data_IF_926701313532
#
_entry.id   IF_926701313532
#
_cell.length_a   1.000
_cell.length_b   1.000
_cell.length_c   1.000
_cell.angle_alpha   90.00
_cell.angle_beta   90.00
_cell.angle_gamma   90.00
#
_symmetry.space_group_name_H-M   'P 1'
#
loop_
_entity.id
_entity.type
_entity.pdbx_description
1 polymer ?
#
# COMPACT_ATOMS: atom_id res chain seq x y z
N UNK A 1 -3.55 -20.79 -6.53
CA UNK A 1 -1.88 -20.98 -5.90
C UNK A 1 -2.43 -20.38 -4.61
N UNK A 2 -2.26 -20.68 -3.83
CA UNK A 2 -1.74 -19.97 -2.20
C UNK A 2 -0.70 -18.73 -1.95
N UNK A 3 -1.37 -17.78 -1.98
CA UNK A 3 -1.07 -16.72 -1.63
C UNK A 3 -1.04 -16.10 -0.56
N UNK A 4 0.03 -15.42 0.40
CA UNK A 4 0.52 -14.74 1.31
C UNK A 4 0.62 -13.61 1.11
N UNK A 5 0.12 -12.47 1.89
CA UNK A 5 -0.06 -11.21 2.19
C UNK A 5 0.58 -10.79 3.40
N UNK A 6 1.90 -10.08 3.46
CA UNK A 6 2.42 -10.00 4.35
C UNK A 6 1.97 -8.35 4.79
N UNK A 7 1.52 -7.77 6.03
CA UNK A 7 1.20 -6.47 6.20
C UNK A 7 2.04 -6.68 7.89
N UNK A 8 2.48 -5.05 8.11
CA UNK A 8 3.02 -4.94 9.42
C UNK A 8 1.39 -4.90 10.62
N UNK A 9 1.03 -4.06 9.90
CA UNK A 9 -0.46 -4.02 10.78
C UNK A 9 -1.55 -4.04 10.37
N UNK A 10 -2.78 -4.64 10.75
CA UNK A 10 -4.15 -4.52 10.19
C UNK A 10 -4.83 -3.77 11.33
N UNK A 11 -6.02 -2.72 10.33
CA UNK A 11 -5.82 -2.61 9.23
C UNK A 11 -5.02 -1.14 9.35
N UNK A 12 -4.05 -0.90 7.83
CA UNK A 12 -3.84 0.03 8.12
C UNK A 12 -3.67 0.90 6.59
N UNK A 13 -5.05 1.95 6.64
CA UNK A 13 -5.80 2.75 5.37
C UNK A 13 -4.54 3.64 4.82
N UNK A 14 -3.72 3.29 4.21
CA UNK A 14 -2.57 4.00 3.09
C UNK A 14 -2.76 2.93 1.64
N UNK A 15 -2.25 4.15 1.04
CA UNK A 15 -1.87 3.96 -0.81
C UNK A 15 -1.58 2.69 -0.83
N UNK A 16 -0.93 1.76 -0.39
CA UNK A 16 0.03 1.17 -0.11
C UNK A 16 -0.53 -0.19 0.10
N UNK A 17 -1.28 -0.46 1.28
CA UNK A 17 -2.18 -1.21 1.21
C UNK A 17 -3.74 -1.52 0.80
N UNK A 18 -4.01 -0.67 0.16
CA UNK A 18 -5.48 -0.15 -0.64
C UNK A 18 -5.07 -0.82 -2.08
N UNK A 19 -3.49 -0.59 -2.73
CA UNK A 19 -2.98 -1.57 -3.09
C UNK A 19 -3.04 -3.06 -3.78
N UNK A 20 -2.75 -3.36 -2.25
CA UNK A 20 -2.06 -4.76 -1.41
C UNK A 20 -3.81 -5.50 -1.98
N UNK A 21 -4.69 -4.85 -1.02
CA UNK A 21 -6.23 -5.27 -1.08
C UNK A 21 -6.98 -5.37 -2.49
N UNK A 22 -6.45 -4.52 -3.23
CA UNK A 22 -6.75 -4.44 -4.83
C UNK A 22 -6.31 -5.41 -5.42
N UNK A 23 -4.85 -6.30 -5.41
CA UNK A 23 -4.45 -7.31 -5.78
C UNK A 23 -4.58 -8.46 -5.09
N UNK A 24 -5.44 -8.52 -4.43
CA UNK A 24 -5.40 -9.79 -3.81
C UNK A 24 -7.39 -9.84 -4.22
N UNK A 25 -7.89 -8.94 -4.79
CA UNK A 25 -8.80 -9.07 -4.64
C UNK A 25 -9.16 -9.59 -6.30
N UNK A 26 -7.96 -9.07 -6.86
CA UNK A 26 -7.24 -9.69 -8.78
C UNK A 26 -7.20 -10.75 -8.66
N UNK A 27 -6.14 -11.40 -7.79
CA UNK A 27 -5.55 -12.57 -7.69
C UNK A 27 -7.05 -13.47 -7.21
N UNK A 28 -7.49 -13.04 -6.36
CA UNK A 28 -9.27 -13.96 -5.66
C UNK A 28 -9.71 -14.60 -6.93
N UNK A 29 -9.95 -13.48 -7.73
CA UNK A 29 -11.17 -13.80 -9.01
C UNK A 29 -10.86 -14.21 -9.13
N UNK A 30 -8.99 -14.61 -9.74
CA UNK A 30 -8.15 -15.90 -10.60
C UNK A 30 -8.20 -17.26 -10.21
N UNK A 31 -8.89 -17.33 -9.07
CA UNK A 31 -9.18 -18.05 -8.30
C UNK A 31 -8.01 -18.49 -7.28
N UNK A 32 -7.36 -17.61 -7.04
CA UNK A 32 -6.19 -18.26 -5.76
C UNK A 32 -6.75 -17.86 -4.37
N UNK A 33 -6.15 -18.63 -3.40
CA UNK A 33 -6.69 -18.84 -2.15
C UNK A 33 -5.69 -17.71 -1.28
N UNK A 34 -6.24 -16.67 -1.26
CA UNK A 34 -5.62 -15.22 -0.41
C UNK A 34 -5.66 -15.29 1.06
N UNK A 35 -4.48 -15.11 1.64
CA UNK A 35 -4.64 -14.68 3.34
C UNK A 35 -3.26 -13.48 4.16
N UNK A 36 -3.60 -12.64 4.64
CA UNK A 36 -3.04 -11.74 5.38
C UNK A 36 -2.36 -11.93 6.27
N UNK A 37 -1.20 -12.31 6.83
CA UNK A 37 -0.06 -12.57 7.82
C UNK A 37 0.04 -11.09 8.25
N UNK A 38 0.19 -10.57 9.45
CA UNK A 38 0.61 -8.77 10.25
C UNK A 38 1.82 -9.61 10.64
N UNK A 39 3.05 -8.92 10.93
CA UNK A 39 3.89 -9.35 11.22
C UNK A 39 4.14 -8.43 13.10
N UNK A 40 2.78 -7.49 13.37
CA UNK A 40 2.60 -6.96 14.51
C UNK A 40 1.27 -6.89 14.73
N UNK A 41 0.68 -7.12 15.78
CA UNK A 41 -0.61 -7.26 16.44
C UNK A 41 -1.83 -6.48 15.41
N UNK A 42 -2.72 -6.72 15.39
CA UNK A 42 -3.66 -6.06 14.83
C UNK A 42 -3.56 -4.92 15.78
N UNK A 43 -4.75 -3.41 15.32
CA UNK A 43 -5.02 -2.28 15.96
C UNK A 43 -6.48 -3.03 16.78
N UNK A 44 -6.50 -2.17 17.63
CA UNK A 44 -7.48 -2.48 18.57
C UNK A 44 -8.89 -2.80 18.06
N UNK A 45 -9.40 -3.53 18.48
CA UNK A 45 -11.12 -3.42 17.53
C UNK A 45 -11.40 -4.23 16.17
N UNK A 46 -9.91 -4.44 15.69
CA UNK A 46 -9.54 -5.67 14.98
C UNK A 46 -9.15 -7.45 15.04
N UNK A 47 -9.46 -7.98 16.06
CA UNK A 47 -8.94 -8.79 16.39
C UNK A 47 -9.13 -10.22 15.42
N UNK A 48 -7.96 -10.49 14.56
CA UNK A 48 -8.30 -11.04 13.47
C UNK A 48 -9.26 -11.42 12.92
N UNK A 49 -10.16 -10.28 12.50
CA UNK A 49 -11.29 -10.13 11.80
C UNK A 49 -11.09 -10.54 10.38
N UNK A 50 -11.91 -10.17 9.54
CA UNK A 50 -11.98 -9.89 8.14
C UNK A 50 -12.77 -8.59 7.49
N UNK A 51 -11.34 -7.98 6.73
CA UNK A 51 -11.71 -6.84 6.48
C UNK A 51 -11.51 -7.04 4.66
N UNK A 52 -12.40 -6.71 4.01
CA UNK A 52 -12.57 -6.47 2.65
C UNK A 52 -12.42 -7.49 1.80
N UNK A 53 -13.59 -9.06 2.84
CA UNK A 53 -13.62 -10.04 2.58
C UNK A 53 -12.34 -11.26 2.60
N UNK A 54 -10.75 -10.53 3.27
CA UNK A 54 -9.80 -11.30 3.56
C UNK A 54 -9.84 -11.42 4.78
N UNK A 55 -9.04 -12.41 5.32
CA UNK A 55 -8.54 -13.11 6.46
C UNK A 55 -7.55 -12.99 6.84
N UNK A 56 -7.28 -11.97 8.29
CA UNK A 56 -5.90 -11.55 8.48
C UNK A 56 -5.71 -12.54 9.80
N UNK A 57 -4.77 -12.13 10.10
CA UNK A 57 -4.40 -13.20 11.16
C UNK A 57 -2.26 -12.87 11.84
N UNK A 58 -1.92 -13.19 12.82
CA UNK A 58 -0.66 -12.85 13.30
C UNK A 58 0.00 -13.81 12.60
N UNK A 59 1.09 -13.79 11.87
CA UNK A 59 2.08 -14.41 11.56
C UNK A 59 2.44 -15.76 12.09
N UNK A 60 2.45 -15.99 14.02
CA UNK A 60 2.69 -16.65 14.45
C UNK A 60 1.49 -18.15 14.76
N UNK A 61 0.69 -17.64 14.10
CA UNK A 61 -1.02 -18.50 14.21
C UNK A 61 -0.54 -19.10 12.86
N UNK A 62 0.25 -18.92 11.63
CA UNK A 62 0.20 -19.49 10.30
C UNK A 62 1.01 -19.96 9.75
N UNK A 63 1.62 -21.08 10.56
CA UNK A 63 2.65 -21.67 10.22
C UNK A 63 2.20 -22.97 9.35
N UNK A 64 1.24 -23.58 8.98
CA UNK A 64 0.82 -24.44 8.04
C UNK A 64 0.75 -23.66 6.60
N UNK A 65 0.17 -22.70 7.18
CA UNK A 65 -0.49 -21.88 5.98
C UNK A 65 0.62 -21.38 4.98
N UNK A 66 1.83 -20.90 5.99
CA UNK A 66 2.93 -20.49 5.31
C UNK A 66 4.02 -21.83 4.86
N UNK A 67 3.65 -22.89 5.55
CA UNK A 67 4.10 -24.35 4.85
C UNK A 67 3.70 -24.66 3.49
N UNK A 68 2.04 -24.34 3.49
CA UNK A 68 1.66 -24.92 2.57
C UNK A 68 1.10 -23.68 1.19
N UNK A 69 1.76 -22.26 1.06
CA UNK A 69 1.81 -21.74 0.60
C UNK A 69 3.06 -21.77 -1.01
N UNK A 70 2.78 -20.91 -2.01
CA UNK A 70 3.75 -20.93 -3.02
C UNK A 70 3.73 -19.71 -3.18
N UNK A 71 4.06 -18.19 -2.97
CA UNK A 71 4.31 -17.19 -3.11
C UNK A 71 4.13 -16.26 -1.78
N UNK A 72 4.62 -15.38 -1.52
CA UNK A 72 4.55 -14.48 -0.58
C UNK A 72 4.79 -13.17 -1.07
N UNK A 73 3.86 -11.71 -0.57
CA UNK A 73 3.78 -10.63 -1.56
C UNK A 73 3.74 -9.16 0.06
N UNK A 74 5.08 -8.85 0.17
CA UNK A 74 5.19 -8.09 0.99
C UNK A 74 5.46 -6.56 0.06
N UNK A 75 4.44 -5.64 0.19
CA UNK A 75 3.84 -4.82 -0.41
C UNK A 75 4.66 -3.75 0.51
N UNK A 76 4.95 -3.91 2.23
CA UNK A 76 4.70 -2.99 2.99
C UNK A 76 6.90 -3.08 2.71
N UNK A 77 7.47 -1.96 2.64
CA UNK A 77 9.50 -2.14 2.68
C UNK A 77 9.59 -2.32 4.88
N UNK A 78 9.21 -1.48 5.40
CA UNK A 78 9.64 -1.79 6.53
C UNK A 78 8.89 -3.17 6.77
N UNK A 79 8.39 -4.37 6.64
CA UNK A 79 7.89 -5.33 6.98
C UNK A 79 8.79 -6.63 6.53
N UNK A 80 9.10 -5.84 4.89
CA UNK A 80 10.41 -6.81 4.49
C UNK A 80 11.79 -7.73 5.08
N UNK A 81 12.17 -7.15 5.63
CA UNK A 81 13.55 -7.57 6.85
C UNK A 81 13.10 -8.67 7.21
N UNK A 82 11.80 -8.26 8.34
CA UNK A 82 11.36 -9.59 8.77
C UNK A 82 10.46 -10.49 8.37
N UNK A 83 10.13 -10.32 6.83
CA UNK A 83 9.54 -11.38 6.41
C UNK A 83 10.89 -12.08 6.03
N UNK A 84 11.77 -11.51 5.43
CA UNK A 84 12.82 -12.45 5.17
C UNK A 84 13.76 -12.91 6.09
N UNK A 85 13.32 -13.04 7.34
CA UNK A 85 13.71 -13.29 8.34
C UNK A 85 12.75 -14.34 8.84
N UNK A 86 11.34 -14.43 8.90
CA UNK A 86 11.10 -16.09 8.67
C UNK A 86 11.08 -16.87 7.62
N UNK A 87 11.30 -16.19 6.03
CA UNK A 87 11.49 -17.07 4.78
C UNK A 87 12.79 -17.97 5.31
N UNK A 88 13.74 -17.45 5.73
CA UNK A 88 15.20 -18.13 6.31
C UNK A 88 14.84 -18.97 7.17
N UNK A 89 13.57 -19.08 7.86
CA UNK A 89 13.47 -20.19 8.74
C UNK A 89 12.81 -21.85 7.95
N UNK A 90 13.45 -21.80 6.95
CA UNK A 90 13.21 -23.12 5.96
C UNK A 90 12.33 -23.46 4.84
N UNK A 91 11.50 -21.84 5.13
CA UNK A 91 9.68 -21.53 4.15
C UNK A 91 10.97 -21.10 2.74
N UNK A 92 11.48 -20.69 2.29
CA UNK A 92 12.34 -20.35 0.77
C UNK A 92 11.31 -19.83 -0.12
N UNK A 93 10.41 -20.02 0.06
CA UNK A 93 9.49 -19.03 -0.26
C UNK A 93 9.90 -17.88 -1.25
N UNK A 94 9.30 -17.88 -2.92
CA UNK A 94 9.33 -16.60 -3.90
C UNK A 94 9.01 -15.56 -3.00
N UNK A 95 9.47 -14.36 -3.05
CA UNK A 95 8.81 -12.73 -2.44
C UNK A 95 8.26 -11.82 -3.49
N UNK A 96 7.39 -11.25 -3.69
CA UNK A 96 6.99 -9.99 -4.12
C UNK A 96 7.07 -9.38 -3.14
N UNK A 97 8.03 -8.25 -3.77
CA UNK A 97 7.56 -6.84 -2.65
C UNK A 97 7.66 -5.44 -3.53
N UNK A 98 6.65 -4.66 -3.78
CA UNK A 98 6.28 -3.70 -3.89
C UNK A 98 6.73 -2.32 -2.84
N UNK A 99 7.45 -1.88 -4.21
CA UNK A 99 8.27 -0.15 -3.07
C UNK A 99 7.75 1.00 -3.29
N UNK A 100 6.71 1.50 -2.46
CA UNK A 100 6.06 2.03 -2.39
C UNK A 100 6.47 4.05 -2.04
N UNK A 101 7.58 3.99 -1.64
CA UNK A 101 8.67 4.69 -1.24
C UNK A 101 10.05 4.94 -1.61
N UNK A 102 10.60 5.92 -2.32
CA UNK A 102 12.26 6.09 -2.42
C UNK A 102 13.00 5.71 -1.45
N UNK A 103 13.95 4.60 -1.98
CA UNK A 103 15.51 4.77 -1.30
C UNK A 103 15.90 4.57 0.11
N UNK A 104 14.80 5.32 1.21
CA UNK A 104 15.27 5.55 2.56
C UNK A 104 15.11 3.95 2.93
N UNK A 105 14.19 3.09 2.45
CA UNK A 105 14.47 2.26 3.31
C UNK A 105 15.37 0.74 2.68
N UNK A 106 16.57 0.98 3.57
CA UNK A 106 18.04 0.05 3.32
C UNK A 106 16.75 -1.78 3.03
N UNK A 107 16.07 -1.54 3.81
CA UNK A 107 15.77 -3.01 3.49
C UNK A 107 14.62 -3.69 1.66
N UNK A 108 14.51 -2.44 1.26
CA UNK A 108 14.72 -2.53 -0.44
C UNK A 108 16.38 -3.36 -1.23
N UNK A 109 17.07 -2.47 -0.46
CA UNK A 109 18.35 -2.48 -1.04
C UNK A 109 19.35 -3.37 -0.38
N UNK A 110 19.02 -4.12 0.80
CA UNK A 110 19.68 -4.79 1.05
C UNK A 110 19.46 -6.13 0.72
N UNK A 111 20.46 -7.07 0.82
CA UNK A 111 20.18 -8.73 -0.38
C UNK A 111 19.22 -9.38 0.24
N UNK A 112 18.75 -9.44 -0.91
CA UNK A 112 18.23 -11.30 -0.51
C UNK A 112 18.90 -12.09 -0.09
N UNK A 113 18.56 -13.19 0.27
CA UNK A 113 19.29 -14.73 0.26
C UNK A 113 18.94 -15.00 -0.89
N UNK A 114 20.22 -15.72 -1.25
CA UNK A 114 20.25 -17.02 -1.97
C UNK A 114 19.37 -18.06 -2.61
N UNK A 115 18.47 -18.37 -1.21
CA UNK A 115 17.98 -19.57 -0.57
C UNK A 115 16.75 -19.02 -1.46
N UNK A 116 16.15 -17.84 -1.93
CA UNK A 116 14.98 -17.57 -2.38
C UNK A 116 15.46 -16.65 -3.82
N UNK A 117 14.38 -16.35 -4.40
CA UNK A 117 14.35 -15.37 -5.21
C UNK A 117 13.12 -14.36 -4.75
N UNK A 118 12.97 -12.87 -5.20
CA UNK A 118 12.50 -12.17 -4.80
C UNK A 118 12.60 -10.98 -6.29
N UNK A 119 10.96 -10.64 -6.31
CA UNK A 119 10.64 -9.41 -7.72
C UNK A 119 10.41 -8.44 -6.57
N UNK A 120 11.07 -7.18 -7.10
CA UNK A 120 10.95 -5.56 -6.97
C UNK A 120 9.64 -5.04 -7.82
N UNK A 121 9.18 -4.66 -7.58
CA UNK A 121 7.48 -3.39 -8.16
C UNK A 121 7.86 -2.42 -7.80
N UNK A 122 8.13 -1.48 -8.66
CA UNK A 122 8.38 0.40 -8.37
C UNK A 122 7.11 0.79 -8.86
N UNK A 123 6.83 1.11 -8.13
CA UNK A 123 5.34 2.47 -8.15
C UNK A 123 5.69 3.52 -9.19
N UNK A 124 6.90 3.70 -9.82
CA UNK A 124 7.23 4.90 -11.00
C UNK A 124 9.00 4.27 -11.28
N UNK A 125 9.05 4.86 -12.17
CA UNK A 125 10.12 4.43 -13.16
C UNK A 125 11.65 4.98 -12.21
N UNK A 126 11.50 6.24 -11.94
CA UNK A 126 12.51 6.74 -11.03
C UNK A 126 13.40 5.71 -9.91
N UNK A 127 12.34 5.40 -9.15
CA UNK A 127 12.59 4.42 -8.49
C UNK A 127 13.06 3.38 -8.35
N UNK A 128 12.74 2.72 -9.52
CA UNK A 128 13.16 1.12 -10.44
C UNK A 128 14.44 1.71 -10.58
N UNK A 129 14.81 2.42 -10.97
CA UNK A 129 16.41 3.42 -12.09
C UNK A 129 16.98 3.36 -11.22
N UNK A 130 16.94 3.98 -9.79
CA UNK A 130 17.78 4.13 -8.51
C UNK A 130 17.66 3.21 -7.69
N UNK A 131 16.91 2.37 -7.95
CA UNK A 131 17.37 1.01 -7.51
C UNK A 131 18.42 0.11 -8.58
N UNK A 132 18.42 0.02 -9.44
CA UNK A 132 19.03 -1.03 -9.93
C UNK A 132 20.71 0.11 -10.29
N UNK A 133 20.52 1.61 -10.14
CA UNK A 133 22.25 1.85 -9.83
C UNK A 133 23.07 1.63 -8.52
N UNK A 134 22.09 1.37 -7.66
CA UNK A 134 22.42 1.08 -6.15
C UNK A 134 22.70 -0.45 -6.14
N UNK A 135 21.88 -1.39 -6.84
CA UNK A 135 22.11 -2.71 -6.84
C UNK A 135 23.12 -3.78 -7.50
N UNK A 136 23.73 -4.16 -6.83
CA UNK A 136 24.59 -5.05 -7.26
C UNK A 136 24.06 -7.07 -7.20
N UNK A 137 23.04 -6.87 -6.77
CA UNK A 137 22.42 -7.88 -6.64
C UNK A 137 22.11 -8.85 -8.61
N UNK A 138 22.78 -10.01 -8.25
CA UNK A 138 22.43 -11.05 -9.38
C UNK A 138 20.85 -10.70 -10.04
N UNK A 139 20.77 -10.94 -11.44
CA UNK A 139 19.49 -10.88 -12.01
C UNK A 139 18.65 -12.32 -12.12
N UNK A 140 19.32 -13.15 -11.59
CA UNK A 140 18.94 -14.86 -11.55
C UNK A 140 18.54 -14.97 -10.02
N UNK A 141 18.66 -14.12 -8.85
CA UNK A 141 18.00 -14.25 -7.95
C UNK A 141 16.83 -12.62 -7.65
N UNK A 142 17.19 -11.53 -8.52
CA UNK A 142 16.21 -10.67 -8.49
C UNK A 142 16.05 -10.16 -9.43
N UNK A 143 14.49 -9.90 -9.50
CA UNK A 143 13.85 -9.43 -10.23
C UNK A 143 12.94 -8.11 -10.31
N UNK A 144 13.20 -6.71 -11.35
CA UNK A 144 12.42 -5.87 -10.90
C UNK A 144 11.18 -5.52 -12.18
N UNK A 145 10.14 -4.69 -11.84
CA UNK A 145 9.83 -4.11 -12.72
C UNK A 145 9.09 -2.77 -12.42
N UNK A 146 8.44 -1.87 -13.07
CA UNK A 146 7.71 -0.91 -12.56
C UNK A 146 6.03 -0.75 -13.31
N UNK A 147 5.55 -0.61 -12.03
CA UNK A 147 4.21 -0.87 -11.93
C UNK A 147 3.25 0.75 -11.52
N UNK A 148 1.89 0.37 -11.40
CA UNK A 148 1.56 2.11 -10.99
C UNK A 148 0.37 1.16 -9.99
N UNK A 149 0.14 1.93 -8.57
CA UNK A 149 -0.86 1.89 -7.81
C UNK A 149 -2.21 1.12 -8.49
N UNK A 150 -2.93 0.09 -7.45
CA UNK A 150 -3.95 -0.15 -8.01
C UNK A 150 -5.48 0.50 -8.33
N UNK A 151 -6.31 0.39 -8.65
CA UNK A 151 -7.15 1.16 -8.64
C UNK A 151 -8.78 0.42 -9.30
N UNK A 152 -9.59 0.37 -8.65
CA UNK A 152 -11.20 -0.15 -9.08
C UNK A 152 -11.82 0.90 -9.66
N UNK A 153 -12.37 0.76 -10.75
CA UNK A 153 -13.01 2.27 -11.26
C UNK A 153 -14.27 2.16 -10.52
N UNK A 154 -15.38 0.74 -10.18
CA UNK A 154 -16.13 1.19 -9.10
C UNK A 154 -15.92 1.70 -7.74
N UNK A 155 -14.47 1.90 -7.66
CA UNK A 155 -14.69 2.25 -5.85
C UNK A 155 -13.91 3.76 -6.03
N UNK A 156 -14.32 4.46 -7.19
CA UNK A 156 -13.51 5.94 -7.18
C UNK A 156 -14.55 6.71 -8.42
N UNK A 157 -15.07 5.66 -9.48
CA UNK A 157 -15.97 6.94 -10.04
C UNK A 157 -17.16 6.81 -9.61
N UNK A 158 -17.58 8.04 -9.46
CA UNK A 158 -18.77 9.09 -9.12
C UNK A 158 -20.14 8.82 -10.20
N UNK A 159 -21.24 9.05 -10.12
CA UNK A 159 -22.45 8.46 -10.66
C UNK A 159 -23.02 9.90 -11.50
N UNK A 160 -22.72 11.04 -10.85
CA UNK A 160 -22.98 12.30 -11.52
C UNK A 160 -21.74 12.99 -11.56
N UNK A 161 -20.80 13.92 -12.05
CA UNK A 161 -20.43 15.12 -12.00
C UNK A 161 -19.74 15.60 -10.86
N UNK A 162 -18.72 16.13 -10.41
CA UNK A 162 -18.62 16.61 -9.22
C UNK A 162 -19.20 18.07 -9.35
N UNK A 163 -19.92 18.50 -8.09
CA UNK A 163 -20.30 19.72 -7.80
C UNK A 163 -19.72 20.48 -6.60
N UNK A 164 -19.04 20.36 -6.13
CA UNK A 164 -18.31 20.93 -4.87
C UNK A 164 -17.60 21.85 -4.77
N UNK A 165 -18.05 23.12 -4.05
CA UNK A 165 -17.10 24.26 -4.14
C UNK A 165 -16.08 24.18 -3.03
N UNK A 166 -15.42 23.08 -2.57
CA UNK A 166 -14.27 23.32 -1.64
C UNK A 166 -13.14 23.01 -2.30
N UNK A 167 -12.30 23.23 -1.96
CA UNK A 167 -10.57 23.60 -1.90
C UNK A 167 -10.31 22.57 -1.07
N UNK A 168 -9.60 21.14 -1.47
CA UNK A 168 -9.77 19.91 -0.61
C UNK A 168 -8.61 19.35 -0.96
N UNK A 169 -8.08 19.22 0.95
CA UNK A 169 -6.39 18.81 1.01
C UNK A 169 -7.37 17.02 1.89
N UNK A 170 -6.96 16.00 1.62
CA UNK A 170 -6.77 14.58 1.90
C UNK A 170 -5.89 14.09 2.37
N UNK A 171 -5.94 13.57 3.61
CA UNK A 171 -4.89 13.51 4.39
C UNK A 171 -4.08 13.89 5.44
N UNK A 172 -4.77 15.41 5.92
CA UNK A 172 -4.21 16.71 5.88
C UNK A 172 -3.02 16.48 7.46
N UNK A 173 -1.86 15.75 6.85
CA UNK A 173 -1.29 15.74 7.82
C UNK A 173 0.36 16.72 7.50
N UNK A 174 1.35 16.71 8.36
CA UNK A 174 2.46 17.87 7.85
C UNK A 174 3.19 17.01 6.39
N UNK A 175 3.31 16.11 6.18
CA UNK A 175 4.09 15.81 4.90
C UNK A 175 3.19 15.65 3.95
N UNK A 176 1.75 16.14 3.84
CA UNK A 176 0.87 16.28 2.85
C UNK A 176 0.69 17.54 2.91
N UNK A 177 1.42 18.38 3.63
CA UNK A 177 1.57 19.89 3.46
C UNK A 177 -0.18 20.56 4.16
N UNK A 178 -0.11 19.84 5.34
CA UNK A 178 -1.73 20.74 5.81
C UNK A 178 -1.13 22.69 6.50
N UNK A 179 0.28 22.86 6.50
CA UNK A 179 0.78 23.62 6.81
C UNK A 179 0.53 24.94 5.67
N UNK A 180 0.81 24.51 4.23
CA UNK A 180 0.60 24.87 3.11
C UNK A 180 -0.79 25.59 2.72
N UNK A 181 -1.18 24.40 3.06
CA UNK A 181 -3.15 24.43 2.74
C UNK A 181 -3.93 25.48 3.97
N UNK A 182 -3.26 25.23 5.36
CA UNK A 182 -3.99 26.33 6.50
C UNK A 182 -3.17 27.60 5.81
N UNK A 183 -2.40 28.11 5.40
CA UNK A 183 -1.73 29.29 4.76
C UNK A 183 -2.44 29.66 3.86
N UNK A 184 -2.74 28.72 2.60
CA UNK A 184 -4.03 29.90 2.01
C UNK A 184 -5.40 29.46 2.09
N UNK A 185 -5.76 28.69 3.07
CA UNK A 185 -7.36 29.34 3.66
C UNK A 185 -7.28 30.76 4.31
N UNK A 186 -5.85 31.16 4.91
CA UNK A 186 -6.14 32.15 5.45
C UNK A 186 -6.01 33.36 5.04
N UNK A 187 -5.58 33.42 3.71
CA UNK A 187 -5.19 34.70 2.61
C UNK A 187 -6.43 34.01 1.88
N UNK A 188 -7.22 33.22 1.49
CA UNK A 188 -8.35 33.43 1.25
C UNK A 188 -9.97 33.43 2.13
N UNK A 189 -10.22 34.09 2.69
CA UNK A 189 -10.86 34.03 3.92
C UNK A 189 -12.26 33.59 3.22
N UNK A 190 -12.85 33.97 1.49
CA UNK A 190 -13.79 33.80 1.10
C UNK A 190 -14.44 32.61 0.73
N UNK A 191 -13.63 31.70 0.41
CA UNK A 191 -13.38 30.56 0.03
C UNK A 191 -13.33 29.45 1.23
N UNK A 192 -13.98 28.12 0.63
CA UNK A 192 -14.43 26.80 1.47
C UNK A 192 -12.82 26.30 1.50
N UNK A 193 -12.69 25.75 2.79
CA UNK A 193 -11.45 24.24 2.72
C UNK A 193 -12.13 23.54 2.91
N UNK A 194 -11.82 22.45 2.75
CA UNK A 194 -11.87 20.67 3.49
C UNK A 194 -10.78 19.97 3.50
N UNK A 195 -10.24 19.80 4.80
CA UNK A 195 -9.40 19.26 5.37
C UNK A 195 -10.02 17.88 5.82
N UNK A 196 -9.78 16.70 4.89
CA UNK A 196 -9.77 15.11 5.48
C UNK A 196 -8.50 14.73 6.82
N UNK A 197 -8.97 14.56 7.62
CA UNK A 197 -8.15 14.08 9.05
C UNK A 197 -7.48 12.60 8.54
N UNK A 198 -6.48 12.83 9.30
CA UNK A 198 -5.38 11.79 8.16
C UNK A 198 -5.51 10.42 8.83
N UNK A 199 -5.38 9.09 8.61
CA UNK A 199 -5.78 7.95 8.87
C UNK A 199 -4.60 7.76 9.58
N UNK A 200 -3.37 7.80 9.27
CA UNK A 200 -2.30 7.70 9.71
C UNK A 200 -0.94 9.10 9.84
N UNK A 201 -0.08 8.65 10.39
CA UNK A 201 0.90 9.79 10.79
C UNK A 201 0.85 10.74 12.25
N UNK A 202 1.14 11.84 12.55
CA UNK A 202 0.65 12.60 13.70
C UNK A 202 -0.48 13.33 13.58
N UNK A 203 -1.86 13.35 13.96
CA UNK A 203 -2.58 14.11 13.90
C UNK A 203 -2.38 15.92 14.64
N UNK A 204 -1.63 16.33 13.72
CA UNK A 204 -1.03 17.52 14.19
C UNK A 204 -2.18 18.15 13.32
N UNK A 205 -3.19 19.26 14.05
CA UNK A 205 -4.28 19.91 13.34
C UNK A 205 -3.95 21.27 14.26
N UNK A 206 -3.05 22.13 13.09
CA UNK A 206 -2.74 23.66 13.36
C UNK A 206 -4.17 24.80 13.34
N UNK A 207 -3.80 25.47 14.59
CA UNK A 207 -5.53 26.46 14.83
C UNK A 207 -5.89 26.95 13.27
N UNK A 208 -6.87 26.53 12.81
CA UNK A 208 -7.30 27.09 11.10
C UNK A 208 -8.05 27.46 10.99
N UNK A 209 -8.52 28.90 10.01
CA UNK A 209 -9.24 29.57 10.14
C UNK A 209 -10.71 29.04 10.09
N UNK A 210 -11.66 29.61 10.24
CA UNK A 210 -13.19 29.69 10.45
C UNK A 210 -13.47 29.50 8.81
N UNK A 211 -12.49 29.04 7.93
CA UNK A 211 -13.48 28.81 6.62
C UNK A 211 -12.50 27.37 6.24
N UNK A 212 -11.99 26.66 7.14
CA UNK A 212 -11.76 25.47 7.58
C UNK A 212 -12.54 24.17 7.87
N UNK A 213 -13.13 23.68 6.80
CA UNK A 213 -13.98 22.28 7.45
C UNK A 213 -13.04 20.96 7.46
N UNK A 214 -13.14 20.59 9.08
CA UNK A 214 -12.45 19.74 9.14
C UNK A 214 -13.20 18.31 8.97
N UNK A 215 -13.17 17.10 8.45
CA UNK A 215 -13.50 15.78 8.24
C UNK A 215 -13.04 14.89 8.90
N UNK A 216 -13.81 13.71 9.18
CA UNK A 216 -12.97 12.30 9.79
C UNK A 216 -12.66 11.79 8.24
N UNK A 217 -11.53 10.78 8.36
CA UNK A 217 -11.40 9.64 7.50
C UNK A 217 -12.78 9.37 6.65
N UNK A 218 -12.54 8.63 5.46
CA UNK A 218 -14.06 8.90 4.83
C UNK A 218 -13.26 7.14 4.09
N UNK A 219 -13.87 6.12 4.37
CA UNK A 219 -13.71 5.10 3.73
C UNK A 219 -14.12 4.75 1.64
N UNK A 220 -14.45 5.73 1.82
CA UNK A 220 -15.64 6.14 0.49
C UNK A 220 -15.04 7.62 0.32
N UNK A 221 -14.02 7.44 -0.89
CA UNK A 221 -13.85 8.66 -1.32
C UNK A 221 -14.21 9.61 -1.96
N UNK A 222 -15.03 8.77 -2.70
CA UNK A 222 -16.15 9.54 -3.91
C UNK A 222 -17.36 10.57 -2.63
N UNK A 223 -17.53 10.40 -1.45
CA UNK A 223 -17.99 11.46 -0.13
C UNK A 223 -17.12 12.48 -0.20
N UNK A 224 -15.90 12.53 -0.29
CA UNK A 224 -15.08 13.71 -0.41
C UNK A 224 -15.08 14.55 -1.71
N UNK A 225 -15.06 13.59 -2.48
CA UNK A 225 -15.03 14.15 -3.93
C UNK A 225 -16.11 14.54 -4.44
N UNK A 226 -16.89 14.26 -3.79
CA UNK A 226 -18.61 15.07 -4.09
C UNK A 226 -18.57 16.31 -4.00
N UNK A 227 -17.40 16.81 -3.07
CA UNK A 227 -17.71 18.18 -2.07
C UNK A 227 -16.70 19.10 -2.41
N UNK A 228 -15.41 18.50 -3.33
CA UNK A 228 -14.57 19.05 -4.17
C UNK A 228 -14.25 19.82 -5.64
N UNK A 229 -13.88 20.69 -5.45
CA UNK A 229 -13.93 21.44 -6.74
C UNK A 229 -12.70 21.48 -7.07
N UNK A 230 -11.20 21.79 -6.33
CA UNK A 230 -10.14 21.68 -6.54
C UNK A 230 -9.29 20.60 -5.46
N UNK A 231 -8.08 19.98 -5.95
CA UNK A 231 -7.51 18.82 -4.62
C UNK A 231 -6.04 19.87 -4.67
N UNK A 232 -5.56 20.13 -3.78
CA UNK A 232 -4.72 20.29 -3.47
C UNK A 232 -3.77 18.69 -3.15
N UNK A 233 -2.58 18.77 -3.51
CA UNK A 233 -1.45 18.12 -2.99
C UNK A 233 0.01 19.12 -2.97
N UNK A 234 -0.27 19.51 -1.57
CA UNK A 234 1.34 20.41 -0.94
C UNK A 234 2.05 19.58 -0.79
N UNK A 235 2.20 18.41 -1.32
CA UNK A 235 3.15 17.24 -0.44
C UNK A 235 4.62 17.65 -0.45
N UNK A 236 5.16 17.56 0.99
CA UNK A 236 6.77 17.21 0.53
C UNK A 236 6.87 15.90 -0.18
N UNK A 237 6.32 14.97 0.33
CA UNK A 237 6.83 13.70 -0.93
C UNK A 237 5.50 13.29 -1.34
N UNK A 238 5.29 13.15 -2.41
CA UNK A 238 4.63 11.77 -3.53
C UNK A 238 4.87 11.02 -3.93
N UNK A 239 5.26 9.76 -3.94
CA UNK A 239 5.65 8.64 -4.98
C UNK A 239 4.61 8.53 -6.25
N UNK A 240 3.40 8.35 -6.33
CA UNK A 240 2.63 8.20 -7.20
C UNK A 240 1.66 9.61 -7.31
N UNK A 241 0.70 9.36 -6.05
CA UNK A 241 -0.45 10.90 -5.73
C UNK A 241 -1.79 10.20 -6.22
N UNK A 242 -2.43 8.90 -5.50
CA UNK A 242 -3.10 8.20 -6.11
C UNK A 242 -4.15 8.81 -6.03
N UNK A 243 -4.76 9.88 -4.61
CA UNK A 243 -5.48 11.15 -4.70
C UNK A 243 -5.93 11.88 -6.04
N UNK A 244 -4.59 12.06 -6.63
CA UNK A 244 -4.86 12.64 -7.93
C UNK A 244 -5.27 12.07 -8.30
N UNK A 245 -5.04 11.14 -9.02
CA UNK A 245 -5.59 10.22 -10.20
C UNK A 245 -7.30 9.78 -9.77
N UNK A 246 -7.52 9.57 -8.48
CA UNK A 246 -8.97 9.75 -8.09
C UNK A 246 -9.83 10.50 -8.49
N UNK A 247 -8.93 11.56 -8.23
CA UNK A 247 -9.91 13.10 -8.37
C UNK A 247 -10.11 13.66 -9.94
N UNK A 248 -8.91 13.53 -10.60
CA UNK A 248 -8.75 13.63 -12.29
C UNK A 248 -9.63 13.01 -13.08
N UNK A 249 -9.89 11.49 -12.54
CA UNK A 249 -10.61 10.63 -13.20
C UNK A 249 -12.10 11.26 -12.95
N UNK A 250 -12.64 11.64 -11.76
CA UNK A 250 -13.95 12.16 -11.76
C UNK A 250 -14.12 13.87 -12.67
N UNK A 251 -12.80 13.85 -12.97
CA UNK A 251 -12.73 15.53 -13.57
C UNK A 251 -12.56 16.95 -12.85
N UNK A 252 -11.98 16.66 -11.65
CA UNK A 252 -11.31 17.39 -10.85
C UNK A 252 -10.42 17.94 -11.11
N UNK A 253 -10.05 19.53 -11.24
CA UNK A 253 -8.53 19.73 -11.16
C UNK A 253 -7.71 19.73 -9.85
N UNK A 254 -6.62 18.83 -10.40
CA UNK A 254 -5.16 18.62 -8.98
C UNK A 254 -4.71 20.35 -9.51
N UNK A 255 -4.14 20.49 -8.32
CA UNK A 255 -2.88 21.75 -8.02
C UNK A 255 -1.65 20.87 -7.10
N UNK A 256 -0.92 20.39 -7.30
CA UNK A 256 0.55 19.62 -6.74
C UNK A 256 2.00 20.61 -6.68
N UNK A 257 2.66 20.74 -5.57
CA UNK A 257 3.86 20.63 -5.44
C UNK A 257 4.58 19.60 -6.38
N UNK A 258 5.41 21.04 -7.64
CA UNK A 258 6.68 20.11 -8.03
C UNK A 258 7.85 19.88 -7.39
N UNK A 259 8.71 18.80 -7.98
CA UNK A 259 9.75 18.69 -7.28
C UNK A 259 10.70 19.89 -6.78
N UNK A 260 11.28 20.11 -5.71
CA UNK A 260 12.01 20.90 -5.81
C UNK A 260 13.24 20.61 -5.82
N UNK A 261 14.28 20.75 -7.33
CA UNK A 261 15.35 20.41 -8.07
C UNK A 261 16.99 21.21 -6.77
N UNK A 262 16.24 21.83 -5.94
CA UNK A 262 17.57 22.37 -5.31
C UNK A 262 17.40 22.34 -3.96
N UNK A 263 16.24 20.95 -3.43
CA UNK A 263 16.57 20.63 -1.82
C UNK A 263 17.23 19.26 -1.86
N UNK A 264 18.30 19.55 -0.49
CA UNK A 264 19.00 18.56 -0.33
C UNK A 264 18.45 17.09 0.74
N UNK A 265 17.11 17.22 0.87
CA UNK A 265 16.67 16.06 1.13
C UNK A 265 16.14 15.08 0.14
N UNK A 266 16.42 14.38 0.32
CA UNK A 266 16.38 13.11 -1.21
C UNK A 266 14.59 12.97 -0.60
N UNK A 267 13.73 13.37 0.11
CA UNK A 267 12.70 12.97 0.60
C UNK A 267 11.53 13.83 0.10
N UNK A 268 12.36 14.94 -0.40
CA UNK A 268 11.56 15.98 -0.63
C UNK A 268 10.72 15.90 -2.15
N UNK A 269 10.79 15.16 -2.94
CA UNK A 269 10.40 15.32 -4.50
C UNK A 269 9.06 14.26 -4.84
N UNK A 270 8.31 15.31 -5.60
CA UNK A 270 7.15 14.55 -6.16
C UNK A 270 7.74 14.27 -7.69
N UNK A 271 9.01 13.74 -7.83
CA UNK A 271 8.70 12.81 -9.18
C UNK A 271 7.73 12.22 -9.65
N UNK A 272 7.77 11.17 -8.73
CA UNK A 272 6.46 10.11 -9.26
C UNK A 272 4.87 10.82 -9.90
N UNK A 273 5.06 12.21 -8.94
CA UNK A 273 3.58 12.67 -9.49
C UNK A 273 3.56 13.08 -11.07
N UNK A 274 4.89 13.74 -11.04
CA UNK A 274 5.45 14.38 -12.38
C UNK A 274 5.07 13.06 -13.69
N UNK A 275 5.55 12.03 -13.11
CA UNK A 275 5.72 11.07 -14.02
C UNK A 275 4.80 10.94 -14.91
N UNK A 276 3.16 10.49 -13.91
CA UNK A 276 2.25 9.80 -13.74
C UNK A 276 1.37 11.48 -13.94
N UNK A 277 1.41 12.65 -13.64
CA UNK A 277 0.09 13.62 -13.62
C UNK A 277 0.46 14.44 -14.28
N UNK A 278 1.63 15.18 -14.78
CA UNK A 278 2.05 15.57 -16.13
C UNK A 278 1.38 15.34 -17.46
N UNK A 279 1.15 15.60 -18.22
CA UNK A 279 0.73 17.48 -18.48
C UNK A 279 -0.25 18.04 -17.56
N UNK A 280 -1.14 16.82 -17.24
CA UNK A 280 -2.48 17.33 -16.72
C UNK A 280 -2.98 18.09 -15.86
N UNK A 281 -1.91 17.63 -14.76
CA UNK A 281 -2.07 18.48 -13.04
C UNK A 281 -1.16 19.84 -13.41
N UNK A 282 -1.81 20.86 -12.52
CA UNK A 282 -1.07 21.74 -12.28
C UNK A 282 -0.29 22.36 -11.48
N UNK A 283 1.39 22.50 -11.43
CA UNK A 283 2.48 22.24 -11.10
C UNK A 283 2.65 23.65 -10.42
N UNK A 284 3.14 23.49 -8.89
CA UNK A 284 2.78 25.07 -8.21
C UNK A 284 4.83 24.79 -7.08
N UNK A 285 5.34 25.91 -7.05
CA UNK A 285 6.65 25.81 -5.95
C UNK A 285 5.76 25.45 -4.51
N UNK A 286 6.29 24.69 -4.28
CA UNK A 286 5.16 24.13 -2.30
C UNK A 286 5.13 25.20 -1.77
N UNK A 287 6.23 26.31 -1.40
CA UNK A 287 6.00 27.17 -0.32
C UNK A 287 5.88 28.66 -1.06
N UNK A 288 5.53 28.52 -2.73
CA UNK A 288 5.39 30.12 -2.69
C UNK A 288 3.77 29.76 -3.06
N UNK A 289 3.42 30.35 -2.10
CA UNK A 289 1.47 30.81 -1.87
C UNK A 289 1.15 31.24 -2.94
N UNK A 290 1.63 32.71 -3.28
CA UNK A 290 1.17 33.33 -4.27
C UNK A 290 0.96 32.73 -6.00
N UNK A 291 1.72 31.68 -5.98
CA UNK A 291 1.48 30.45 -7.05
C UNK A 291 0.61 29.95 -6.82
N UNK A 292 -0.05 29.45 -6.04
CA UNK A 292 -1.08 28.75 -5.66
C UNK A 292 -2.27 28.81 -5.52
N UNK A 293 -2.80 30.10 -5.18
CA UNK A 293 -3.34 30.96 -5.09
C UNK A 293 -3.87 31.58 -6.45
N UNK A 294 -3.26 32.26 -7.01
CA UNK A 294 -3.04 32.61 -8.55
C UNK A 294 -3.93 31.02 -9.36
N UNK A 295 -3.08 29.97 -8.95
CA UNK A 295 -3.81 28.65 -9.73
C UNK A 295 -5.20 28.42 -9.36
N UNK A 296 -5.24 28.63 -8.30
CA UNK A 296 -6.84 28.59 -7.67
C UNK A 296 -7.25 29.29 -8.11
N UNK A 297 -7.22 31.01 -8.64
CA UNK A 297 -8.35 32.07 -8.78
C UNK A 297 -8.65 31.68 -10.56
N UNK A 298 -7.31 31.35 -11.06
CA UNK A 298 -7.49 31.08 -12.76
C UNK A 298 -8.60 30.46 -12.93
N UNK A 299 -8.51 29.08 -11.94
CA UNK A 299 -10.04 28.25 -12.20
C UNK A 299 -11.25 28.78 -11.81
N UNK A 300 -11.48 30.00 -11.56
CA UNK A 300 -13.14 30.57 -11.52
C UNK A 300 -13.43 30.88 -12.49
N UNK A 301 -12.48 31.07 -13.52
CA UNK A 301 -13.29 31.16 -14.78
C UNK A 301 -13.49 30.10 -15.19
N UNK A 302 -14.98 30.29 -16.20
CA UNK A 302 -15.85 28.92 -16.20
C UNK A 302 -15.29 27.74 -17.61
N UNK A 303 -14.66 28.90 -18.54
CA UNK A 303 -14.05 28.23 -19.40
C UNK A 303 -12.82 27.70 -19.02
N UNK A 304 -11.54 27.90 -18.51
CA UNK A 304 -10.83 27.71 -17.96
C UNK A 304 -10.71 26.33 -17.51
N UNK A 305 -12.13 26.78 -16.47
CA UNK A 305 -12.18 25.24 -15.36
C UNK A 305 -12.66 24.11 -16.18
N UNK A 306 -13.81 24.34 -17.06
CA UNK A 306 -14.32 23.30 -18.02
C UNK A 306 -12.70 22.39 -18.86
N UNK A 307 -12.08 23.42 -19.40
CA UNK A 307 -11.03 22.54 -20.11
C UNK A 307 -9.79 21.91 -19.23
N UNK A 308 -10.33 22.45 -17.84
CA UNK A 308 -9.06 21.84 -17.31
C UNK A 308 -9.51 20.73 -16.74
N UNK A 309 -11.23 20.46 -16.35
CA UNK A 309 -11.49 18.82 -16.31
C UNK A 309 -11.79 17.85 -17.11
N UNK A 310 -11.80 18.34 -18.57
CA UNK A 310 -11.41 17.43 -19.94
C UNK A 310 -9.95 17.17 -19.69
N UNK A 311 -9.29 17.99 -19.94
CA UNK A 311 -7.88 17.64 -20.27
C UNK A 311 -7.57 16.47 -18.95
N UNK A 312 -7.89 16.83 -17.22
CA UNK A 312 -7.41 15.84 -16.46
C UNK A 312 -7.94 14.42 -16.55
N UNK A 313 -9.68 14.15 -16.90
CA UNK A 313 -10.14 13.48 -17.27
C UNK A 313 -9.22 12.70 -18.46
N UNK A 314 -9.18 12.81 -19.86
CA UNK A 314 -8.82 12.44 -20.59
C UNK A 314 -7.17 12.09 -20.87
N UNK A 315 -6.72 12.62 -19.72
CA UNK A 315 -5.56 12.08 -18.91
C UNK A 315 -5.03 10.45 -18.50
N UNK A 316 -6.12 10.52 -17.75
CA UNK A 316 -6.16 9.71 -16.34
C UNK A 316 -7.14 8.50 -17.55
N UNK A 317 -7.52 8.33 -18.46
CA UNK A 317 -8.65 7.77 -19.51
C UNK A 317 -7.25 6.88 -19.95
N UNK A 318 -6.38 7.82 -21.25
CA UNK A 318 -5.10 7.48 -21.85
C UNK A 318 -4.51 6.32 -20.69
N UNK A 319 -3.86 6.68 -19.64
CA UNK A 319 -3.48 5.61 -18.70
C UNK A 319 -3.63 4.23 -18.59
N UNK A 320 -5.46 3.94 -18.63
CA UNK A 320 -5.13 2.72 -18.54
C UNK A 320 -5.48 1.87 -17.51
N UNK A 321 -5.15 2.53 -16.39
CA UNK A 321 -4.67 2.33 -14.77
C UNK A 321 -6.00 1.38 -14.57
N UNK A 322 -7.14 0.89 -15.22
CA UNK A 322 -7.78 -0.18 -14.41
C UNK A 322 -7.48 -1.68 -15.10
N UNK A 323 -6.68 -1.94 -16.21
CA UNK A 323 -6.06 -3.11 -16.57
C UNK A 323 -4.87 -3.41 -15.97
N UNK A 324 -4.18 -2.77 -14.72
CA UNK A 324 -2.72 -2.65 -14.13
C UNK A 324 -2.74 -4.10 -13.34
N UNK A 325 -4.36 -4.09 -12.37
CA UNK A 325 -4.59 -5.16 -11.48
C UNK A 325 -4.30 -6.63 -12.32
N UNK A 326 -4.48 -6.42 -13.77
CA UNK A 326 -4.44 -7.68 -14.46
C UNK A 326 -3.18 -7.68 -14.82
N UNK A 327 -2.17 -6.82 -15.24
CA UNK A 327 -1.02 -6.97 -15.64
C UNK A 327 0.21 -7.54 -14.39
N UNK A 328 0.03 -6.82 -12.80
CA UNK A 328 0.49 -7.26 -11.93
C UNK A 328 0.29 -8.45 -11.60
N UNK A 329 -1.04 -9.10 -12.15
CA UNK A 329 -1.01 -10.44 -11.52
C UNK A 329 -0.54 -11.09 -12.50
N UNK A 330 -0.96 -10.93 -13.58
CA UNK A 330 0.06 -11.84 -14.10
C UNK A 330 1.44 -12.36 -13.80
N UNK A 331 2.08 -10.96 -14.03
CA UNK A 331 3.30 -10.87 -13.20
C UNK A 331 3.89 -11.81 -11.97
N UNK A 332 2.81 -11.84 -10.67
CA UNK A 332 3.09 -12.35 -9.85
C UNK A 332 3.06 -14.07 -10.30
N UNK A 333 1.92 -14.64 -11.06
CA UNK A 333 1.43 -15.80 -11.82
C UNK A 333 2.71 -16.84 -12.34
N UNK A 334 3.23 -15.31 -13.31
CA UNK A 334 4.61 -16.07 -14.37
C UNK A 334 5.77 -15.95 -13.28
N UNK A 335 5.92 -15.54 -12.28
CA UNK A 335 7.24 -14.87 -11.45
C UNK A 335 6.85 -16.25 -10.53
N UNK A 336 5.64 -16.56 -10.43
CA UNK A 336 5.88 -18.14 -9.20
C UNK A 336 5.81 -19.90 -10.47
N UNK A 337 5.37 -19.60 -11.36
CA UNK A 337 5.45 -20.56 -12.45
C UNK A 337 6.93 -20.92 -13.04
N UNK A 338 7.78 -19.57 -13.10
CA UNK A 338 9.64 -19.56 -12.63
C UNK A 338 10.16 -20.21 -12.19
N UNK A 339 9.36 -20.07 -10.42
CA UNK A 339 9.97 -20.48 -9.77
C UNK A 339 9.06 -21.79 -8.95
N UNK A 340 8.83 -22.42 -9.37
CA UNK A 340 7.92 -23.82 -8.77
C UNK A 340 8.50 -24.21 -7.11
N UNK A 341 7.89 -24.30 -5.96
CA UNK A 341 7.51 -24.88 -4.87
C UNK A 341 7.78 -26.43 -4.94
N UNK A 342 8.96 -27.72 -4.68
CA UNK A 342 8.69 -28.79 -4.30
C UNK A 342 7.46 -28.82 -3.79
N UNK A 343 6.30 -29.36 -3.64
CA UNK A 343 5.39 -29.93 -3.56
C UNK A 343 5.69 -30.30 -1.79
N UNK A 344 5.47 -29.97 -0.51
CA UNK A 344 5.77 -31.20 0.57
C UNK A 344 5.07 -32.61 0.27
N UNK A 345 6.65 -33.05 0.01
CA UNK A 345 5.86 -34.89 0.05
C UNK A 345 5.06 -34.96 0.65
N UNK A 346 3.94 -35.72 0.07
CA UNK A 346 3.13 -35.84 0.78
C UNK A 346 3.32 -37.30 2.17
N UNK A 347 3.17 -37.16 3.41
CA UNK A 347 3.65 -38.18 4.42
C UNK A 347 3.19 -39.47 3.85
N UNK A 348 3.95 -40.24 2.99
CA UNK A 348 3.37 -41.72 2.79
C UNK A 348 2.83 -41.97 3.78
N UNK A 349 1.79 -42.36 3.41
CA UNK A 349 0.78 -43.46 4.20
C UNK A 349 0.82 -44.60 4.39
N UNK A 350 2.25 -44.92 5.21
CA UNK A 350 2.51 -46.22 5.25
C UNK A 350 1.14 -47.36 5.34
N UNK A 351 0.91 -47.98 4.22
CA UNK A 351 0.13 -48.74 4.09
C UNK A 351 0.21 -49.74 4.89
N UNK A 352 -0.51 -49.78 6.25
CA UNK A 352 -0.92 -50.73 7.38
C UNK A 352 -0.90 -51.63 6.72
N UNK A 353 0.13 -53.03 6.76
CA UNK A 353 -0.14 -54.33 6.37
C UNK A 353 -1.06 -54.92 6.88
N UNK A 354 -2.08 -55.09 5.91
CA UNK A 354 -3.38 -55.88 6.24
C UNK A 354 -2.94 -56.72 6.83
N UNK A 355 -1.77 -57.68 6.99
CA UNK A 355 -1.96 -58.91 7.13
C UNK A 355 -2.02 -59.32 8.70
N UNK A 356 -2.93 -60.40 8.46
CA UNK A 356 -3.53 -60.46 9.83
C UNK A 356 -3.13 -61.74 10.61
N UNK A 357 -1.19 -61.58 10.66
CA UNK A 357 -0.72 -62.75 11.64
C UNK A 357 -0.22 -61.76 12.01
N UNK A 358 -0.07 -60.25 12.09
CA UNK A 358 0.99 -59.24 12.87
C UNK A 358 0.16 -58.54 14.17
N UNK A 359 0.21 -59.46 15.19
CA UNK A 359 -0.25 -58.58 16.18
C UNK A 359 0.20 -57.25 16.77
N UNK A 360 -0.26 -56.46 16.86
CA UNK A 360 -0.06 -54.67 16.94
C UNK A 360 1.03 -54.98 18.83
N UNK A 361 2.35 -54.54 18.88
CA UNK A 361 3.04 -54.59 19.96
C UNK A 361 1.99 -53.57 20.80
N UNK A 362 1.75 -53.50 22.20
CA UNK A 362 1.43 -52.82 23.02
C UNK A 362 2.36 -51.29 23.28
N UNK A 363 1.63 -50.48 23.50
CA UNK A 363 2.54 -49.31 23.51
C UNK A 363 3.43 -49.33 24.72
N UNK A 364 4.48 -48.56 24.48
CA UNK A 364 5.66 -48.71 25.76
C UNK A 364 4.73 -47.73 27.37
N UNK A 365 4.89 -48.80 28.16
CA UNK A 365 4.23 -48.16 29.46
C UNK A 365 4.83 -46.68 29.98
N UNK A 366 4.21 -45.61 29.72
CA UNK A 366 4.90 -44.13 30.53
C UNK A 366 4.73 -44.33 31.66
N UNK A 367 6.01 -44.38 32.54
CA UNK A 367 6.58 -43.69 33.82
C UNK A 367 5.88 -42.57 34.17
N UNK A 368 5.25 -43.35 35.52
CA UNK A 368 4.48 -42.13 36.16
C UNK A 368 5.80 -41.09 36.93
N UNK A 369 5.90 -40.20 36.31
CA UNK A 369 6.33 -38.77 37.30
C UNK A 369 5.46 -38.60 38.13
N UNK A 370 6.03 -39.01 39.58
CA UNK A 370 5.23 -38.24 40.61
C UNK A 370 5.70 -37.20 41.07
N UNK A 371 4.84 -36.27 41.01
CA UNK A 371 4.62 -34.85 41.37
C UNK A 371 4.59 -34.96 43.27
N UNK A 372 5.83 -34.17 43.48
CA UNK A 372 5.93 -33.92 45.20
C UNK A 372 5.81 -32.45 45.25
N UNK A 373 5.34 -32.39 46.20
CA UNK A 373 4.28 -30.88 46.81
C UNK A 373 5.05 -30.54 47.51
N UNK A 374 5.96 -29.21 47.00
CA UNK A 374 6.67 -28.20 47.40
C UNK A 374 5.87 -27.02 47.95
N UNK A 375 5.64 -26.58 48.87
CA UNK A 375 5.21 -25.24 49.64
C UNK A 375 6.36 -24.38 49.48
N UNK A 376 5.45 -23.37 48.68
CA UNK A 376 5.74 -21.91 48.77
C UNK A 376 5.68 -21.15 50.02
N UNK A 377 6.44 -20.62 50.81
CA UNK A 377 6.49 -19.86 51.69
C UNK A 377 6.91 -18.92 51.10
N UNK A 378 5.59 -17.78 51.16
CA UNK A 378 5.45 -16.08 51.16
C UNK A 378 5.90 -15.57 52.21
N UNK A 379 7.33 -14.60 51.99
CA UNK A 379 8.03 -13.53 52.64
C UNK A 379 7.84 -12.49 52.52
N UNK A 380 7.62 -11.61 53.30
CA UNK A 380 7.17 -9.74 52.98
C UNK A 380 7.97 -8.89 51.77
#
# INVERSE_FOLDING_TARGET
MRVLFFATRMPDLCGAFLHDIDLAIELQKRGHSITFLTTERPREGYNGGVYRGFRFMHYTAAGSLMESSQIWICPHAPALPHVRKINSRGYHRPIVATAHFDGRYSAVTDLASPKWVEMFLFINRTMEANFRKKSVFPSSIVRTGTVRPLMHESKIKMDEPPNGDAITLVNANVNKGVSQFIELAKRMPNRKFLAVRPYYGELWVPAAPSNVEWIPFDDDIRNVLKRTRILLLPSKYESFGRIAVEAMYNGIPVIYSKPDINSTDPVGTTEGVEEWIVPAGIACMRDAADEWIAQIERLDDAATYASQQTLVREHILSMNIFTEAGRIANMVEDFQREHPIAEPEQPRVQQVSTDPTVLPRPPPTTARIGFSSGRLRLQR
#
